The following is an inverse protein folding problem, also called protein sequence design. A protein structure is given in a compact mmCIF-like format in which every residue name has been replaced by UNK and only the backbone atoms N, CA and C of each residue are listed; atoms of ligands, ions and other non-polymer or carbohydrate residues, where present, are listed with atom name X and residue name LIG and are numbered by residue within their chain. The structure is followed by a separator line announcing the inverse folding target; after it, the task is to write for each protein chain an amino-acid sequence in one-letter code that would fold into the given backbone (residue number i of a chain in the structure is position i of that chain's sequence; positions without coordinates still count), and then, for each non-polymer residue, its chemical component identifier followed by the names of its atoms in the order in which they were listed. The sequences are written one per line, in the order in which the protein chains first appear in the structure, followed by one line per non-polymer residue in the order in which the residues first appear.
data_IF_427990791093
#
_entry.id   IF_427990791093
#
_cell.length_a   1.000
_cell.length_b   1.000
_cell.length_c   1.000
_cell.angle_alpha   90.00
_cell.angle_beta   90.00
_cell.angle_gamma   90.00
#
_symmetry.space_group_name_H-M   'P 1'
#
loop_
_entity.id
_entity.type
_entity.pdbx_description
1 polymer ?
#
# COMPACT_ATOMS: atom_id res chain seq x y z
N UNK A 1 -5.16 -20.67 16.89
CA UNK A 1 -6.35 -19.94 16.76
C UNK A 1 -6.48 -19.34 16.02
N UNK A 2 -5.30 -18.64 14.97
CA UNK A 2 -5.82 -17.97 13.86
C UNK A 2 -5.87 -18.73 12.54
N UNK A 3 -5.58 -20.15 12.61
CA UNK A 3 -5.22 -20.99 11.17
C UNK A 3 -4.38 -20.78 10.47
N UNK A 4 -4.33 -21.60 9.68
CA UNK A 4 -3.19 -21.74 8.68
C UNK A 4 -3.10 -20.24 8.02
N UNK A 5 -2.04 -20.01 7.17
CA UNK A 5 -1.24 -18.69 6.78
C UNK A 5 -1.90 -18.45 5.52
N UNK A 6 -2.45 -17.69 4.93
CA UNK A 6 -3.04 -18.12 3.06
C UNK A 6 -1.89 -17.94 2.15
N UNK A 7 -1.63 -19.23 1.75
CA UNK A 7 -0.60 -19.59 0.59
C UNK A 7 -0.76 -18.72 -0.32
N UNK A 8 -2.23 -18.31 -0.97
CA UNK A 8 -2.30 -17.66 -2.24
C UNK A 8 -3.06 -16.15 -1.89
N UNK A 9 -2.58 -15.18 -2.67
CA UNK A 9 -2.76 -13.89 -2.93
C UNK A 9 -4.12 -13.41 -4.03
N UNK A 10 -5.33 -14.69 -3.41
CA UNK A 10 -6.26 -14.67 -3.44
C UNK A 10 -7.30 -15.38 -2.44
N UNK A 11 -8.55 -14.96 -2.69
CA UNK A 11 -9.58 -14.85 -1.70
C UNK A 11 -9.28 -14.70 0.22
N UNK A 12 -8.41 -13.57 0.10
CA UNK A 12 -8.19 -13.17 1.39
C UNK A 12 -9.67 -12.49 2.00
N UNK A 13 -10.71 -12.11 1.09
CA UNK A 13 -12.30 -12.16 1.96
C UNK A 13 -13.03 -12.92 2.19
N UNK A 14 -12.16 -14.28 1.15
CA UNK A 14 -13.17 -15.73 1.19
C UNK A 14 -13.03 -16.42 2.45
N UNK A 15 -11.71 -16.71 2.76
CA UNK A 15 -10.98 -17.42 3.43
C UNK A 15 -10.98 -17.25 4.43
N UNK A 16 -10.51 -15.87 5.13
CA UNK A 16 -10.18 -15.07 6.27
C UNK A 16 -10.83 -14.16 6.67
N UNK A 17 -11.92 -14.39 6.37
CA UNK A 17 -13.27 -13.02 6.57
C UNK A 17 -13.56 -13.05 7.94
N UNK A 18 -13.38 -14.39 9.06
CA UNK A 18 -13.52 -14.54 10.71
C UNK A 18 -12.48 -13.84 10.94
N UNK A 19 -11.34 -13.63 10.24
CA UNK A 19 -10.39 -12.50 11.37
C UNK A 19 -10.47 -10.89 11.20
N UNK A 20 -11.37 -10.43 10.46
CA UNK A 20 -12.33 -9.34 10.21
C UNK A 20 -13.22 -8.40 12.09
N UNK A 21 -13.86 -9.02 12.48
CA UNK A 21 -14.08 -9.34 14.06
C UNK A 21 -12.63 -8.95 14.87
N UNK A 22 -11.39 -9.80 14.43
CA UNK A 22 -10.70 -10.24 15.60
C UNK A 22 -9.61 -9.07 14.95
N UNK A 23 -9.40 -8.54 13.70
CA UNK A 23 -8.46 -7.05 13.10
C UNK A 23 -9.43 -5.94 13.45
N UNK A 24 -10.40 -6.00 13.76
CA UNK A 24 -11.36 -4.76 14.18
C UNK A 24 -10.71 -4.79 15.79
N UNK A 25 -11.35 -5.55 16.48
CA UNK A 25 -10.89 -6.00 18.11
C UNK A 25 -9.56 -5.07 18.30
N UNK A 26 -8.41 -5.30 17.43
CA UNK A 26 -7.20 -4.86 17.61
C UNK A 26 -7.39 -3.24 17.31
N UNK A 27 -7.99 -2.90 15.99
CA UNK A 27 -8.01 -1.77 16.12
C UNK A 27 -8.47 -0.58 17.00
N UNK A 28 -9.86 -1.35 17.82
CA UNK A 28 -10.84 -0.79 18.74
C UNK A 28 -9.88 -0.56 19.92
N UNK A 29 -9.44 -1.45 20.53
CA UNK A 29 -9.02 -1.89 22.15
C UNK A 29 -7.25 -1.82 22.42
N UNK A 30 -6.64 -2.43 21.11
CA UNK A 30 -5.42 -2.55 21.22
C UNK A 30 -3.94 -1.03 21.38
N UNK A 31 -5.16 0.39 20.83
CA UNK A 31 -4.03 1.27 20.46
C UNK A 31 -3.24 1.68 21.90
N UNK A 32 -3.12 1.29 23.37
CA UNK A 32 -2.22 1.74 24.17
C UNK A 32 -1.28 0.36 24.38
N UNK A 33 -1.47 -0.72 23.39
CA UNK A 33 -0.35 -1.94 23.66
C UNK A 33 0.10 -2.14 22.19
N UNK A 34 0.72 -1.02 21.78
CA UNK A 34 1.89 -0.82 20.08
C UNK A 34 2.08 -2.21 19.88
N UNK A 35 3.24 -2.88 20.47
CA UNK A 35 3.87 -4.11 20.07
C UNK A 35 3.29 -5.38 19.78
N UNK A 36 2.33 -5.24 20.92
CA UNK A 36 0.98 -6.69 20.53
C UNK A 36 0.59 -6.61 19.36
N UNK A 37 -0.09 -5.43 19.64
CA UNK A 37 -1.56 -4.82 18.45
C UNK A 37 -0.46 -4.94 17.14
N UNK A 38 0.68 -4.71 16.83
CA UNK A 38 1.31 -4.62 15.57
C UNK A 38 1.76 -6.12 15.32
N UNK A 39 2.45 -6.71 16.56
CA UNK A 39 2.08 -8.33 16.20
C UNK A 39 0.96 -9.10 15.67
N UNK A 40 0.21 -8.65 16.71
CA UNK A 40 -1.08 -9.40 16.24
C UNK A 40 -1.76 -8.78 14.88
N UNK A 41 -1.22 -7.49 14.14
CA UNK A 41 -1.91 -7.32 13.09
C UNK A 41 -1.06 -7.95 12.11
N UNK A 42 0.35 -8.25 12.34
CA UNK A 42 1.04 -8.78 11.44
C UNK A 42 0.72 -10.14 10.77
N UNK A 43 0.39 -11.32 12.06
CA UNK A 43 -0.36 -12.48 12.31
C UNK A 43 -1.42 -12.55 11.35
N UNK A 44 -2.02 -11.60 11.80
CA UNK A 44 -3.99 -11.45 10.50
C UNK A 44 -3.60 -11.52 9.56
N UNK A 45 -2.53 -10.34 9.26
CA UNK A 45 -2.66 -10.02 7.60
C UNK A 45 -1.81 -11.25 6.56
N UNK A 46 -1.15 -12.19 7.55
CA UNK A 46 -0.62 -13.64 6.66
C UNK A 46 -2.15 -14.25 6.35
N UNK A 47 -3.15 -14.22 6.81
CA UNK A 47 -4.28 -15.17 6.56
C UNK A 47 -5.74 -14.30 6.06
N UNK A 48 -5.49 -12.83 6.31
CA UNK A 48 -6.49 -12.13 5.81
C UNK A 48 -5.75 -10.75 5.49
N UNK A 49 -6.58 -9.46 6.04
CA UNK A 49 -5.52 -8.15 6.31
C UNK A 49 -5.96 -7.45 7.38
N UNK A 50 -4.94 -6.39 7.60
CA UNK A 50 -4.94 -5.56 8.76
C UNK A 50 -5.50 -4.18 8.27
N UNK A 51 -5.36 -3.93 6.57
CA UNK A 51 -5.33 -2.60 5.98
C UNK A 51 -6.82 -1.40 6.62
N UNK A 52 -7.43 -1.73 7.08
CA UNK A 52 -8.36 -1.50 8.42
C UNK A 52 -7.18 -0.77 9.39
N UNK A 53 -7.35 -2.22 10.18
CA UNK A 53 -6.94 -1.76 12.04
C UNK A 53 -5.91 -0.98 11.93
N UNK A 54 -4.66 -0.92 11.11
CA UNK A 54 -3.85 -0.55 11.06
C UNK A 54 -3.64 1.49 11.24
N UNK A 55 -4.87 1.76 10.65
CA UNK A 55 -5.38 3.32 10.58
C UNK A 55 -4.93 3.91 11.58
N UNK A 56 -5.70 3.34 12.77
CA UNK A 56 -5.55 4.07 13.85
C UNK A 56 -3.91 4.44 14.12
N UNK A 57 -3.25 3.33 14.25
CA UNK A 57 -1.56 3.42 14.82
C UNK A 57 -0.91 4.28 13.82
N UNK A 58 -1.06 4.45 12.83
CA UNK A 58 -0.66 5.58 11.61
C UNK A 58 -0.72 6.89 11.86
N UNK A 59 -1.70 7.03 12.93
CA UNK A 59 -2.01 8.38 13.38
C UNK A 59 -1.93 8.78 14.72
N UNK A 60 -1.66 7.63 15.32
CA UNK A 60 -1.20 7.97 16.66
C UNK A 60 0.41 7.44 17.17
N UNK A 61 1.24 6.66 16.36
CA UNK A 61 2.24 6.01 16.41
C UNK A 61 3.16 6.20 15.05
N UNK A 62 2.81 7.29 14.33
CA UNK A 62 3.22 7.95 13.02
C UNK A 62 4.56 7.23 12.94
N UNK A 63 6.33 7.80 13.92
CA UNK A 63 7.20 7.56 13.81
C UNK A 63 7.57 5.72 13.80
N UNK A 64 7.13 5.28 14.63
CA UNK A 64 6.86 3.65 14.86
C UNK A 64 6.33 3.13 13.82
N UNK A 65 4.99 3.37 13.72
CA UNK A 65 4.50 2.89 12.21
C UNK A 65 5.51 2.62 11.43
N UNK A 66 6.48 3.97 10.61
CA UNK A 66 6.97 4.29 9.44
C UNK A 66 8.12 3.34 9.70
N UNK A 67 9.05 2.97 11.01
CA UNK A 67 10.07 1.89 11.31
C UNK A 67 9.41 0.71 11.36
N UNK A 68 8.46 0.47 11.28
CA UNK A 68 7.64 -1.28 11.32
C UNK A 68 7.66 -1.55 10.09
N UNK A 69 6.57 -0.58 9.05
CA UNK A 69 6.68 -0.19 7.86
C UNK A 69 7.70 -0.42 6.27
N UNK A 70 8.99 0.27 7.39
CA UNK A 70 10.27 -0.33 6.35
C UNK A 70 10.61 -1.69 6.23
N UNK A 71 10.59 -2.34 7.84
CA UNK A 71 10.89 -3.57 7.50
C UNK A 71 9.88 -4.64 6.85
N UNK A 72 9.04 -4.24 6.80
CA UNK A 72 7.46 -5.19 6.27
C UNK A 72 7.17 -4.66 4.75
N UNK A 73 7.84 -4.26 4.10
CA UNK A 73 8.16 -3.37 2.84
C UNK A 73 8.89 -4.39 2.49
N UNK A 74 9.81 -5.46 3.18
CA UNK A 74 11.29 -6.16 2.48
C UNK A 74 10.84 -7.54 3.10
N UNK A 75 9.33 -7.85 3.42
CA UNK A 75 8.70 -9.10 4.38
C UNK A 75 8.78 -10.24 3.25
N UNK A 76 8.78 -11.68 3.52
CA UNK A 76 8.68 -12.63 2.63
C UNK A 76 7.69 -12.73 2.36
N UNK A 77 6.51 -12.71 3.02
CA UNK A 77 5.07 -12.57 2.77
C UNK A 77 4.22 -12.07 2.43
N UNK A 78 4.28 -12.20 1.16
CA UNK A 78 3.48 -10.67 0.11
C UNK A 78 2.30 -10.39 1.03
N UNK A 79 1.57 -10.64 1.61
CA UNK A 79 0.47 -10.21 2.47
C UNK A 79 0.82 -9.14 3.33
N UNK A 80 2.31 -9.69 3.96
CA UNK A 80 2.38 -8.25 4.85
C UNK A 80 3.15 -7.30 3.88
N UNK A 81 3.95 -7.32 2.58
CA UNK A 81 4.74 -6.33 1.73
C UNK A 81 2.91 -5.35 1.18
N UNK A 82 2.14 -6.23 0.49
CA UNK A 82 0.85 -5.70 0.16
C UNK A 82 0.35 -4.55 1.04
N UNK A 83 0.09 -4.70 2.82
CA UNK A 83 -0.03 -4.12 3.37
C UNK A 83 0.33 -2.59 3.89
N UNK A 84 1.87 -2.79 3.54
CA UNK A 84 2.46 -1.33 3.54
C UNK A 84 1.85 -0.45 2.82
N UNK A 85 1.68 -0.94 1.01
CA UNK A 85 1.07 0.03 0.50
C UNK A 85 -0.39 0.06 1.05
N UNK A 86 -1.04 -0.93 0.74
CA UNK A 86 -2.32 -0.89 1.00
C UNK A 86 -2.96 -0.23 2.27
N UNK A 87 -2.26 -0.29 3.31
CA UNK A 87 -2.61 0.19 5.02
C UNK A 87 -2.73 1.81 4.85
N UNK A 88 -1.64 2.07 4.03
CA UNK A 88 -0.92 3.43 3.89
C UNK A 88 -1.88 4.23 2.89
N UNK A 89 -2.11 3.82 2.22
CA UNK A 89 -3.09 4.66 1.20
C UNK A 89 -3.97 5.19 1.78
N UNK A 90 -3.63 6.64 1.14
CA UNK A 90 -4.78 8.13 1.67
C UNK A 90 -6.43 7.76 1.36
N UNK A 91 -6.53 7.20 0.14
CA UNK A 91 -8.06 7.12 -0.28
C UNK A 91 -8.28 5.37 -0.46
N UNK A 92 -8.02 4.64 0.61
CA UNK A 92 -8.54 3.46 0.83
C UNK A 92 -9.89 2.63 0.43
N UNK A 93 -10.61 2.66 -0.03
CA UNK A 93 -11.72 2.59 0.14
C UNK A 93 -12.51 1.20 1.27
N UNK A 94 -14.10 2.16 1.57
CA UNK A 94 -14.28 1.86 2.91
C UNK A 94 -13.83 1.97 4.01
N UNK A 95 -13.15 2.81 4.07
CA UNK A 95 -11.85 3.02 4.71
C UNK A 95 -11.95 4.60 5.63
N UNK A 96 -11.99 5.24 6.55
CA UNK A 96 -12.10 7.02 6.65
C UNK A 96 -10.36 7.36 5.94
N UNK A 97 -10.68 8.44 5.13
CA UNK A 97 -9.27 8.68 4.55
C UNK A 97 -8.71 9.48 5.77
N UNK A 98 -6.72 9.26 4.80
CA UNK A 98 -6.00 9.45 6.23
C UNK A 98 -5.53 10.48 4.94
N UNK A 99 -4.53 11.49 5.69
CA UNK A 99 -3.64 12.21 4.59
C UNK A 99 -2.23 11.64 4.15
N UNK A 100 -1.39 11.86 3.86
CA UNK A 100 -0.28 11.36 3.43
C UNK A 100 0.88 11.63 4.87
N UNK A 101 1.97 10.71 4.68
CA UNK A 101 2.39 10.27 6.29
C UNK A 101 3.32 11.51 6.71
N UNK A 102 3.36 12.29 7.52
CA UNK A 102 4.08 13.30 7.98
C UNK A 102 3.02 14.98 7.14
N UNK A 103 2.61 14.58 6.41
CA UNK A 103 2.30 15.75 5.71
C UNK A 103 2.94 15.73 4.17
N UNK A 104 3.62 14.93 4.13
CA UNK A 104 4.54 14.59 2.80
C UNK A 104 4.06 13.23 1.94
N UNK A 105 3.64 13.74 0.75
CA UNK A 105 3.78 12.59 -0.16
C UNK A 105 5.31 11.70 0.07
N UNK A 106 6.16 12.41 -0.30
CA UNK A 106 7.25 11.26 -0.16
C UNK A 106 7.73 10.06 0.81
N UNK A 107 7.16 10.55 1.78
CA UNK A 107 7.03 9.57 2.86
C UNK A 107 6.62 8.29 2.37
N UNK A 108 4.92 8.48 1.67
CA UNK A 108 4.41 7.40 1.31
C UNK A 108 5.44 6.57 -0.13
N UNK A 109 5.71 7.75 -0.74
CA UNK A 109 5.82 7.04 -2.20
C UNK A 109 7.60 6.35 -1.83
N UNK A 110 7.91 7.05 -0.78
CA UNK A 110 9.48 5.89 -0.23
C UNK A 110 9.18 4.53 -0.10
N UNK A 111 7.68 3.79 0.92
CA UNK A 111 7.46 3.07 1.22
C UNK A 111 7.01 2.36 -0.30
N UNK A 112 6.96 2.86 -1.46
CA UNK A 112 6.69 1.89 -2.05
C UNK A 112 7.85 1.71 -3.33
N UNK A 113 9.05 2.16 -3.12
CA UNK A 113 9.93 2.11 -3.73
C UNK A 113 10.36 0.25 -3.72
N UNK A 114 10.69 0.12 -2.59
CA UNK A 114 10.83 -1.18 -2.69
C UNK A 114 9.81 -2.24 -3.19
N UNK A 115 8.89 -2.04 -3.56
CA UNK A 115 7.55 -2.45 -3.82
C UNK A 115 7.39 -2.69 -5.15
N UNK A 116 7.57 -1.53 -5.62
CA UNK A 116 7.08 -1.58 -7.34
C UNK A 116 7.33 -2.65 -8.14
N UNK A 117 8.92 -2.79 -8.06
CA UNK A 117 9.05 -4.17 -8.52
C UNK A 117 8.98 -5.30 -7.88
N UNK A 118 7.96 -5.55 -6.97
CA UNK A 118 7.84 -6.63 -6.48
C UNK A 118 7.15 -8.09 -7.20
N UNK A 119 7.98 -9.27 -7.16
CA UNK A 119 7.36 -10.36 -7.28
C UNK A 119 5.55 -10.87 -7.58
N UNK A 120 5.20 -10.39 -6.98
CA UNK A 120 3.72 -10.83 -6.38
C UNK A 120 2.92 -9.22 -7.56
N UNK A 121 1.64 -9.80 -7.92
CA UNK A 121 1.31 -9.22 -8.97
C UNK A 121 0.05 -8.49 -7.98
N UNK A 122 -0.18 -9.28 -6.85
CA UNK A 122 -1.33 -8.96 -5.95
C UNK A 122 -0.58 -7.52 -5.27
N UNK A 123 0.66 -7.39 -4.83
CA UNK A 123 1.44 -5.99 -4.33
C UNK A 123 1.79 -4.83 -5.48
N UNK A 124 1.49 -5.50 -6.59
CA UNK A 124 1.79 -4.45 -7.65
C UNK A 124 0.77 -3.64 -7.83
N UNK A 125 -0.24 -4.56 -7.70
CA UNK A 125 -1.38 -3.87 -7.91
C UNK A 125 -2.17 -3.19 -6.84
N UNK A 126 -1.53 -3.49 -5.45
CA UNK A 126 -1.92 -2.31 -4.37
C UNK A 126 -0.90 -1.22 -4.83
N UNK A 127 0.35 -1.07 -4.83
CA UNK A 127 1.14 0.12 -5.58
C UNK A 127 1.09 0.90 -6.45
N UNK A 128 0.39 0.48 -7.46
CA UNK A 128 -0.65 0.86 -8.62
C UNK A 128 -1.85 1.61 -7.95
N UNK A 129 -2.55 1.42 -7.33
CA UNK A 129 -3.88 1.75 -6.03
C UNK A 129 -3.33 2.90 -5.69
N UNK A 130 -2.15 2.74 -4.96
CA UNK A 130 -1.75 4.06 -3.98
C UNK A 130 -1.49 5.11 -4.69
N UNK A 131 -0.59 4.87 -5.85
CA UNK A 131 -0.30 5.92 -6.81
C UNK A 131 -1.08 6.73 -7.31
N UNK A 132 -1.98 5.55 -8.07
CA UNK A 132 -3.36 6.28 -8.51
C UNK A 132 -4.23 7.29 -7.01
N UNK A 133 -4.00 6.87 -6.00
CA UNK A 133 -4.56 8.06 -4.64
C UNK A 133 -3.67 8.89 -4.88
N UNK A 134 -2.12 8.99 -4.26
CA UNK A 134 -1.86 10.04 -4.45
C UNK A 134 -1.58 10.61 -5.41
N UNK A 135 -1.65 10.46 -7.74
CA UNK A 135 -1.70 11.05 -8.21
C UNK A 135 -3.03 12.15 -8.53
N UNK A 136 -3.98 12.17 -7.78
CA UNK A 136 -5.45 12.66 -7.76
C UNK A 136 -5.31 14.16 -7.22
N UNK A 137 -4.14 14.47 -6.09
CA UNK A 137 -3.84 15.20 -4.97
C UNK A 137 -2.57 16.11 -5.13
N UNK A 138 -1.70 14.72 -5.55
CA UNK A 138 0.21 14.93 -5.46
C UNK A 138 0.59 14.90 -7.05
N UNK A 139 -0.37 15.02 -7.95
CA UNK A 139 0.16 14.84 -9.14
C UNK A 139 1.40 14.85 -9.86
N UNK A 140 2.31 16.34 -9.80
CA UNK A 140 3.54 16.58 -9.54
C UNK A 140 4.54 15.89 -9.29
N UNK A 141 4.40 15.72 -7.93
CA UNK A 141 5.53 14.67 -7.11
C UNK A 141 5.22 13.53 -7.42
N UNK A 142 3.98 13.02 -7.77
CA UNK A 142 3.89 11.30 -8.13
C UNK A 142 4.70 11.23 -9.25
N UNK A 143 4.22 11.90 -10.69
CA UNK A 143 4.92 11.77 -11.82
C UNK A 143 5.95 11.70 -11.50
N UNK A 144 6.46 12.60 -10.78
CA UNK A 144 8.46 13.15 -10.86
C UNK A 144 9.04 11.80 -10.09
N UNK A 145 7.98 11.18 -9.58
CA UNK A 145 8.81 9.91 -8.48
C UNK A 145 8.75 8.69 -9.56
N UNK A 146 7.51 8.58 -10.10
CA UNK A 146 7.59 7.61 -11.10
C UNK A 146 8.43 7.08 -12.32
N UNK A 147 8.79 9.40 -12.56
CA UNK A 147 9.79 9.18 -14.15
C UNK A 147 11.36 8.55 -13.45
N UNK A 148 11.45 9.05 -12.14
CA UNK A 148 12.62 8.24 -11.38
C UNK A 148 12.81 6.94 -11.25
N UNK A 149 11.58 6.22 -11.17
CA UNK A 149 11.32 4.76 -10.87
C UNK A 149 11.26 4.22 -12.02
N UNK A 150 11.24 4.71 -13.72
CA UNK A 150 11.01 4.12 -14.76
C UNK A 150 11.93 4.16 -15.29
N UNK A 151 13.19 5.84 -14.65
CA UNK A 151 14.83 5.48 -15.18
C UNK A 151 15.66 4.46 -14.39
N UNK A 152 15.22 3.86 -13.08
CA UNK A 152 15.81 3.01 -12.64
C UNK A 152 15.64 1.49 -12.98
N UNK A 153 13.93 1.04 -13.59
CA UNK A 153 13.53 -0.11 -13.15
C UNK A 153 12.99 -0.75 -14.69
N UNK A 154 12.73 0.56 -15.63
CA UNK A 154 12.18 0.65 -17.57
C UNK A 154 10.90 -0.02 -17.11
N UNK A 155 11.16 -0.93 -18.64
CA UNK A 155 10.17 -1.65 -18.88
C UNK A 155 9.39 -2.21 -17.69
N UNK A 156 10.04 -3.37 -16.36
CA UNK A 156 9.64 -3.79 -15.37
C UNK A 156 8.44 -3.67 -14.60
N UNK A 157 8.76 -2.09 -14.71
CA UNK A 157 7.21 -1.32 -13.73
C UNK A 157 6.33 -0.72 -14.79
N UNK A 158 6.10 -0.84 -16.06
CA UNK A 158 4.97 -0.24 -16.83
C UNK A 158 3.58 -0.65 -16.47
N UNK A 159 3.51 -1.86 -16.05
CA UNK A 159 2.13 -2.27 -15.87
C UNK A 159 1.82 -1.88 -14.58
N UNK A 160 2.62 -1.44 -13.43
CA UNK A 160 2.11 -0.32 -12.44
C UNK A 160 2.13 0.57 -12.26
N UNK A 161 2.92 0.90 -12.94
CA UNK A 161 2.98 2.56 -13.76
C UNK A 161 1.48 2.89 -14.15
N UNK A 162 1.22 2.48 -15.05
CA UNK A 162 -0.24 2.76 -15.89
C UNK A 162 -1.20 2.40 -15.24
N UNK A 163 -1.10 1.04 -14.33
CA UNK A 163 -2.48 1.12 -13.27
C UNK A 163 -2.76 2.22 -12.39
N UNK A 164 -1.01 3.00 -12.02
CA UNK A 164 -1.12 4.22 -11.03
C UNK A 164 -1.65 5.68 -11.84
N UNK A 165 -1.07 5.79 -13.02
CA UNK A 165 -1.45 6.60 -13.81
C UNK A 165 -2.98 6.78 -14.25
N UNK A 166 -3.89 5.68 -13.99
CA UNK A 166 -5.27 5.07 -15.00
C UNK A 166 -6.18 6.51 -14.64
N UNK A 167 -6.24 6.94 -13.80
CA UNK A 167 -7.38 8.00 -13.74
C UNK A 167 -6.90 9.69 -14.02
N UNK A 168 -5.52 9.63 -14.24
CA UNK A 168 -5.46 10.97 -15.07
C UNK A 168 -5.15 10.80 -16.56
N UNK A 169 -4.74 9.18 -16.66
CA UNK A 169 -4.93 9.32 -18.41
C UNK A 169 -6.54 9.43 -19.16
N UNK A 170 -7.55 8.70 -17.54
CA UNK A 170 -8.80 8.65 -18.31
C UNK A 170 -9.53 10.34 -18.58
N UNK A 171 -9.19 11.13 -17.77
CA UNK A 171 -9.25 12.24 -18.15
C UNK A 171 -8.47 13.73 -18.58
N UNK A 172 -7.60 12.63 -19.83
CA UNK A 172 -6.90 13.35 -20.50
C UNK A 172 -5.82 14.26 -20.30
N UNK A 173 -5.10 14.24 -18.94
CA UNK A 173 -4.23 14.83 -18.23
C UNK A 173 -2.63 14.60 -19.20
N UNK A 174 -2.23 15.99 -19.84
CA UNK A 174 -1.40 16.02 -20.88
C UNK A 174 -0.51 15.14 -20.31
N UNK A 175 0.38 15.59 -19.03
CA UNK A 175 1.39 15.00 -18.41
C UNK A 175 2.06 13.71 -18.41
N UNK A 176 0.65 13.01 -18.02
CA UNK A 176 0.53 11.59 -18.02
C UNK A 176 0.19 10.98 -19.26
N UNK A 177 -0.43 11.69 -20.13
CA UNK A 177 -0.35 11.05 -22.09
C UNK A 177 1.30 10.85 -22.24
N UNK A 178 1.99 12.07 -22.13
CA UNK A 178 3.08 12.69 -22.30
C UNK A 178 4.51 11.44 -22.33
N UNK A 179 4.08 11.26 -20.87
CA UNK A 179 4.84 10.05 -20.22
C UNK A 179 4.82 8.97 -20.81
N UNK A 180 3.15 8.18 -20.73
CA UNK A 180 2.81 7.09 -20.94
C UNK A 180 3.21 6.81 -22.27
N UNK A 181 3.22 7.58 -23.34
CA UNK A 181 3.32 7.43 -24.77
C UNK A 181 5.32 7.26 -24.66
N UNK A 182 6.02 7.88 -23.89
CA UNK A 182 7.47 7.22 -23.94
C UNK A 182 8.05 6.25 -23.13
N UNK A 183 6.82 5.49 -22.36
CA UNK A 183 6.53 4.41 -21.80
C UNK A 183 6.06 2.72 -22.58
N UNK A 184 5.45 3.62 -23.70
CA UNK A 184 5.11 2.99 -24.36
C UNK A 184 5.90 2.11 -25.73
N UNK A 185 6.85 2.85 -25.94
CA UNK A 185 8.04 3.11 -26.85
C UNK A 185 8.97 1.77 -26.15
#
# INVERSE_FOLDING_TARGET
MLGPENKTEQGMFANGYFLMPIAHYVEVYGLNDFDVSMDALYEITKRHTSEYAIRPYLLHYEQEMLEKLRIWAIDENAHVRRLVSEGTRPRLPWAKRIDVLSGDPYMNLSLLEPLITDHSKYVQKSVGNHLNDLSKTYKEETIEWIKKMHKLHGKNINWTVKHGLRSLIKVNDQDALAFMHRVGE
#
